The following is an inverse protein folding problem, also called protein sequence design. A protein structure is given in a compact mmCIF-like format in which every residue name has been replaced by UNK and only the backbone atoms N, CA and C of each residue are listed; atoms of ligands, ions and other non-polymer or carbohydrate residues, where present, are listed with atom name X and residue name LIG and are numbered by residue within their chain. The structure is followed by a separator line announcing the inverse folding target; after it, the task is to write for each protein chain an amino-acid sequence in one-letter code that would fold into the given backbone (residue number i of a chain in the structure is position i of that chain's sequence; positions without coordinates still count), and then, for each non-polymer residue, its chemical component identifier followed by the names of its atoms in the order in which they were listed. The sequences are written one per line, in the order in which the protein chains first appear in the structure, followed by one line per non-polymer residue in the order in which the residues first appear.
data_IF_903523626897
#
_entry.id   IF_903523626897
#
_cell.length_a   1.000
_cell.length_b   1.000
_cell.length_c   1.000
_cell.angle_alpha   90.00
_cell.angle_beta   90.00
_cell.angle_gamma   90.00
#
_symmetry.space_group_name_H-M   'P 1'
#
loop_
_entity.id
_entity.type
_entity.pdbx_description
1 polymer ?
#
# COMPACT_ATOMS: atom_id res chain seq x y z
N UNK A 1 11.55 16.45 -30.83
CA UNK A 1 12.40 16.10 -31.55
C UNK A 1 12.31 14.92 -32.25
N UNK A 2 12.48 13.37 -31.67
CA UNK A 2 12.58 12.52 -31.95
C UNK A 2 11.28 12.06 -33.12
N UNK A 3 9.96 12.68 -32.48
CA UNK A 3 8.65 12.43 -32.91
C UNK A 3 8.48 13.32 -34.04
N UNK A 4 9.07 14.37 -34.40
CA UNK A 4 9.20 15.24 -35.49
C UNK A 4 10.08 14.59 -36.48
N UNK A 5 11.11 14.33 -36.51
CA UNK A 5 11.89 13.35 -37.26
C UNK A 5 11.11 12.13 -37.95
N UNK A 6 10.67 11.46 -37.43
CA UNK A 6 9.55 10.09 -37.70
C UNK A 6 8.69 11.10 -38.34
N UNK A 7 8.21 12.01 -38.37
CA UNK A 7 6.93 12.70 -38.92
C UNK A 7 7.68 12.99 -40.26
N UNK A 8 8.58 13.82 -40.17
CA UNK A 8 8.90 14.17 -41.58
C UNK A 8 9.30 13.19 -42.83
N UNK A 9 9.99 12.20 -41.92
CA UNK A 9 10.38 11.28 -42.56
C UNK A 9 9.19 10.40 -43.38
N UNK A 10 8.10 10.18 -42.84
CA UNK A 10 6.80 9.11 -43.23
C UNK A 10 6.01 10.64 -44.05
N UNK A 11 6.26 11.57 -44.08
CA UNK A 11 5.72 12.46 -44.92
C UNK A 11 6.26 12.53 -45.78
N UNK A 12 7.86 12.16 -46.33
CA UNK A 12 8.20 12.04 -47.76
C UNK A 12 7.87 11.29 -48.45
N UNK A 13 7.55 10.28 -47.61
CA UNK A 13 7.00 9.30 -48.55
C UNK A 13 5.55 9.45 -49.02
N UNK A 14 4.77 10.43 -49.42
CA UNK A 14 3.28 10.67 -49.73
C UNK A 14 1.99 10.27 -48.81
N UNK A 15 2.55 9.71 -47.80
CA UNK A 15 1.43 9.44 -46.84
C UNK A 15 0.70 10.90 -46.19
N UNK A 16 -1.09 10.71 -46.06
CA UNK A 16 -1.83 11.30 -45.56
C UNK A 16 -1.07 11.86 -43.97
N UNK A 17 -1.28 13.17 -43.71
CA UNK A 17 -0.65 13.38 -42.45
C UNK A 17 -1.26 12.77 -40.86
N UNK A 18 -3.07 12.40 -41.11
CA UNK A 18 -2.97 12.03 -40.29
C UNK A 18 -2.86 10.27 -39.96
N UNK A 19 -2.33 9.96 -41.03
CA UNK A 19 -1.85 8.57 -40.78
C UNK A 19 -0.34 8.18 -40.38
N UNK A 20 0.39 9.49 -41.00
CA UNK A 20 1.89 9.28 -40.63
C UNK A 20 1.88 9.74 -38.80
N UNK A 21 1.08 10.59 -38.57
CA UNK A 21 0.98 10.89 -37.04
C UNK A 21 0.76 9.73 -35.99
N UNK A 22 -0.34 8.67 -36.86
CA UNK A 22 -0.59 7.32 -36.43
C UNK A 22 0.37 6.53 -36.36
N UNK A 23 1.05 6.37 -37.41
CA UNK A 23 2.50 5.57 -37.72
C UNK A 23 3.49 5.55 -36.75
N UNK A 24 3.55 7.03 -36.82
CA UNK A 24 5.03 7.31 -35.87
C UNK A 24 4.56 7.31 -34.43
N UNK A 25 3.61 7.75 -33.63
CA UNK A 25 3.10 7.46 -32.66
C UNK A 25 2.90 6.04 -32.28
N UNK A 26 2.50 4.50 -33.16
CA UNK A 26 2.68 3.28 -32.56
C UNK A 26 3.99 2.73 -32.81
N UNK A 27 4.94 3.29 -33.41
CA UNK A 27 6.49 2.74 -33.89
C UNK A 27 7.12 3.51 -32.71
N UNK A 28 6.82 5.02 -32.29
CA UNK A 28 8.05 5.16 -30.74
C UNK A 28 6.85 4.18 -29.86
N UNK A 29 6.04 3.91 -29.35
CA UNK A 29 4.84 3.14 -28.61
C UNK A 29 5.74 1.98 -28.53
N UNK A 30 5.59 1.19 -30.23
CA UNK A 30 6.81 -0.10 -30.49
C UNK A 30 8.00 -0.78 -29.91
N UNK A 31 8.43 0.75 -29.87
CA UNK A 31 10.13 0.41 -29.57
C UNK A 31 10.61 1.22 -28.10
N UNK A 32 9.49 1.68 -27.68
CA UNK A 32 9.40 2.03 -26.14
C UNK A 32 9.22 0.11 -25.18
N UNK A 33 8.04 -0.74 -25.68
CA UNK A 33 7.67 -1.06 -25.10
C UNK A 33 8.81 -2.45 -25.59
N UNK A 34 9.27 -2.84 -26.67
CA UNK A 34 10.17 -3.04 -26.68
C UNK A 34 12.07 -3.46 -25.90
N UNK A 35 12.44 -1.79 -25.87
CA UNK A 35 13.23 -1.49 -25.01
C UNK A 35 12.99 -2.14 -23.58
N UNK A 36 11.78 -1.70 -23.15
CA UNK A 36 11.59 -1.96 -21.61
C UNK A 36 11.06 -3.69 -21.58
N UNK A 37 11.02 -4.40 -22.16
CA UNK A 37 11.02 -5.60 -22.53
C UNK A 37 12.32 -6.42 -22.48
N UNK A 38 13.30 -5.49 -22.90
CA UNK A 38 14.75 -6.01 -22.84
C UNK A 38 15.46 -5.75 -21.89
N UNK A 39 15.24 -4.48 -21.09
CA UNK A 39 15.58 -4.13 -20.01
C UNK A 39 14.80 -5.21 -18.75
N UNK A 40 14.15 -5.59 -18.87
CA UNK A 40 13.27 -6.36 -17.96
C UNK A 40 13.96 -7.85 -18.22
N UNK A 41 14.00 -8.20 -19.34
CA UNK A 41 14.76 -9.20 -19.63
C UNK A 41 16.52 -9.63 -19.25
N UNK A 42 16.93 -8.47 -19.24
CA UNK A 42 18.62 -8.73 -19.00
C UNK A 42 18.63 -8.38 -17.87
N UNK A 43 17.76 -7.40 -17.02
CA UNK A 43 17.68 -7.40 -15.41
C UNK A 43 17.43 -8.31 -14.61
N UNK A 44 16.18 -8.93 -15.05
CA UNK A 44 15.79 -10.35 -14.68
C UNK A 44 17.18 -11.52 -14.28
N UNK A 45 18.08 -11.77 -15.74
CA UNK A 45 19.08 -12.36 -15.98
C UNK A 45 19.97 -12.19 -14.72
N UNK A 46 20.44 -10.85 -14.57
CA UNK A 46 21.45 -10.71 -13.53
C UNK A 46 21.24 -10.28 -12.40
N UNK A 47 19.90 -9.88 -11.87
CA UNK A 47 19.36 -9.68 -10.66
C UNK A 47 19.23 -11.17 -9.96
N UNK A 48 18.65 -12.10 -10.87
CA UNK A 48 18.75 -13.30 -10.49
C UNK A 48 19.92 -13.85 -10.66
N UNK A 49 20.64 -14.41 -11.24
CA UNK A 49 22.30 -14.49 -10.86
C UNK A 49 22.76 -13.88 -9.77
N UNK A 50 23.17 -12.55 -9.56
CA UNK A 50 23.24 -11.90 -8.39
C UNK A 50 22.87 -12.74 -7.01
N UNK A 51 21.26 -12.74 -6.77
CA UNK A 51 20.80 -13.50 -5.71
C UNK A 51 21.37 -14.77 -5.48
N UNK A 52 21.96 -15.63 -6.88
CA UNK A 52 21.64 -17.13 -6.59
C UNK A 52 23.13 -16.88 -6.03
N UNK A 53 24.55 -16.38 -6.61
CA UNK A 53 25.77 -16.14 -6.55
C UNK A 53 26.10 -15.88 -4.73
N UNK A 54 24.79 -14.53 -4.54
CA UNK A 54 24.83 -14.79 -3.33
C UNK A 54 24.44 -15.76 -2.11
N UNK A 55 23.81 -16.36 -2.47
CA UNK A 55 22.78 -17.57 -1.99
C UNK A 55 23.76 -18.59 -1.81
N UNK A 56 24.38 -19.17 -3.04
CA UNK A 56 25.33 -20.01 -3.00
C UNK A 56 27.26 -19.76 -1.99
N UNK A 57 27.65 -18.06 -1.56
CA UNK A 57 27.97 -17.98 -1.12
C UNK A 57 27.89 -17.74 0.90
N UNK A 58 26.40 -17.94 0.69
CA UNK A 58 26.19 -17.71 2.44
C UNK A 58 25.65 -18.96 2.58
N UNK A 59 25.67 -19.83 4.04
CA UNK A 59 24.82 -20.61 4.53
C UNK A 59 23.86 -20.20 5.54
N UNK A 60 23.36 -19.29 4.75
CA UNK A 60 21.81 -18.42 5.04
C UNK A 60 20.59 -19.13 4.39
N UNK A 61 19.82 -19.78 5.05
CA UNK A 61 18.19 -20.12 4.49
C UNK A 61 17.71 -19.29 3.98
N UNK A 62 17.47 -18.11 4.95
CA UNK A 62 17.42 -16.53 4.06
C UNK A 62 17.73 -16.23 2.63
N UNK A 63 18.82 -16.06 1.79
CA UNK A 63 18.82 -16.45 0.54
C UNK A 63 18.06 -16.83 -0.04
N UNK A 64 17.60 -17.62 -0.03
CA UNK A 64 17.20 -19.04 -0.78
C UNK A 64 15.57 -18.73 -0.48
N UNK A 65 15.24 -18.31 0.69
CA UNK A 65 13.71 -17.22 1.29
C UNK A 65 13.54 -16.47 0.03
N UNK A 66 14.27 -15.51 -0.20
CA UNK A 66 14.18 -14.77 -1.00
C UNK A 66 13.93 -14.48 -2.59
N UNK A 67 14.77 -15.98 -2.85
CA UNK A 67 14.56 -16.38 -4.32
C UNK A 67 13.29 -16.87 -4.17
N UNK A 68 12.62 -17.80 -3.47
CA UNK A 68 11.47 -18.50 -3.69
C UNK A 68 10.02 -17.29 -3.23
N UNK A 69 10.44 -16.16 -2.59
CA UNK A 69 9.26 -15.51 -2.80
C UNK A 69 9.48 -14.23 -3.51
N UNK A 70 10.09 -14.67 -4.81
CA UNK A 70 10.48 -13.62 -5.89
C UNK A 70 10.89 -12.43 -5.95
N UNK A 71 11.27 -12.07 -5.03
CA UNK A 71 11.90 -10.80 -4.59
C UNK A 71 12.86 -10.26 -6.20
N UNK A 72 13.83 -11.16 -6.45
CA UNK A 72 14.87 -10.59 -7.02
C UNK A 72 13.86 -10.36 -8.42
N UNK A 73 13.09 -10.88 -8.77
CA UNK A 73 11.54 -10.69 -9.80
C UNK A 73 10.96 -9.62 -9.87
N UNK A 74 10.73 -9.18 -8.29
CA UNK A 74 10.18 -8.08 -8.49
C UNK A 74 11.00 -6.86 -8.17
N UNK A 75 12.43 -6.74 -7.73
CA UNK A 75 13.48 -5.61 -8.00
C UNK A 75 13.93 -5.34 -9.46
N UNK A 76 13.68 -6.70 -10.22
CA UNK A 76 14.15 -6.95 -12.14
C UNK A 76 12.84 -5.72 -12.54
N UNK A 77 12.07 -4.86 -11.87
CA UNK A 77 11.18 -4.07 -12.87
C UNK A 77 11.68 -2.66 -12.34
N UNK A 78 12.53 -2.44 -11.72
CA UNK A 78 12.91 -1.12 -11.24
C UNK A 78 13.90 -0.35 -12.34
N UNK A 79 14.85 -0.88 -12.92
CA UNK A 79 15.29 -0.28 -14.07
C UNK A 79 14.54 -0.17 -15.33
N UNK A 80 13.53 -1.35 -15.69
CA UNK A 80 12.41 -0.34 -16.34
C UNK A 80 11.49 0.52 -16.25
N UNK A 81 11.25 0.75 -14.94
CA UNK A 81 10.93 1.87 -14.21
C UNK A 81 11.20 3.25 -14.46
N UNK A 82 12.24 2.78 -13.92
CA UNK A 82 13.66 4.09 -14.16
C UNK A 82 13.76 4.72 -15.63
N UNK A 83 13.89 3.87 -16.31
CA UNK A 83 13.78 4.12 -18.27
C UNK A 83 12.43 4.89 -18.54
N UNK A 84 11.30 4.38 -18.09
CA UNK A 84 9.94 4.69 -18.52
C UNK A 84 9.71 6.17 -17.77
N UNK A 85 10.35 6.33 -16.44
CA UNK A 85 10.43 7.93 -15.79
C UNK A 85 10.76 8.92 -16.71
N UNK A 86 12.32 8.04 -17.37
CA UNK A 86 13.11 9.14 -18.32
C UNK A 86 12.62 9.38 -19.84
N UNK A 87 11.74 8.54 -20.08
CA UNK A 87 11.18 8.70 -21.48
C UNK A 87 9.79 8.94 -21.53
N UNK A 88 8.73 8.82 -21.01
CA UNK A 88 7.44 9.15 -20.92
C UNK A 88 7.21 10.26 -21.00
N UNK A 89 7.86 11.43 -20.62
CA UNK A 89 7.92 12.66 -20.43
C UNK A 89 7.78 13.70 -21.75
N UNK A 90 8.97 12.58 -22.17
CA UNK A 90 8.93 12.82 -23.65
C UNK A 90 8.05 12.61 -24.96
N UNK A 91 7.39 11.86 -24.71
CA UNK A 91 5.98 11.02 -25.34
C UNK A 91 5.06 11.43 -24.96
N UNK A 92 4.46 11.48 -23.47
CA UNK A 92 3.13 12.03 -23.18
C UNK A 92 2.97 12.32 -21.71
N UNK A 93 2.65 13.18 -21.15
CA UNK A 93 2.75 13.64 -19.64
C UNK A 93 1.71 12.81 -18.83
N UNK A 94 0.73 12.49 -19.66
CA UNK A 94 -0.40 12.02 -18.84
C UNK A 94 -0.61 10.48 -18.58
N UNK A 95 0.32 9.95 -19.35
CA UNK A 95 1.23 8.75 -18.68
C UNK A 95 1.61 8.22 -17.55
N UNK A 96 2.32 9.29 -17.19
CA UNK A 96 2.72 9.55 -16.11
C UNK A 96 2.50 8.98 -14.49
N UNK A 97 1.04 9.65 -14.76
CA UNK A 97 0.10 9.08 -13.60
C UNK A 97 -0.27 7.82 -13.42
N UNK A 98 -0.54 7.39 -14.86
CA UNK A 98 -0.44 5.41 -14.86
C UNK A 98 1.23 4.68 -14.00
N UNK A 99 2.08 5.36 -14.34
CA UNK A 99 3.75 4.86 -13.98
C UNK A 99 3.32 5.20 -12.81
N UNK A 100 3.11 6.16 -11.92
CA UNK A 100 3.50 6.66 -10.50
C UNK A 100 2.55 5.49 -9.85
N UNK A 101 1.22 5.39 -10.14
CA UNK A 101 0.42 4.45 -10.02
C UNK A 101 0.94 2.91 -9.68
N UNK A 102 1.42 2.84 -10.86
CA UNK A 102 1.82 1.51 -11.28
C UNK A 102 3.07 1.13 -9.29
N UNK A 103 4.52 2.54 -10.15
CA UNK A 103 5.28 2.15 -9.41
C UNK A 103 4.92 2.14 -7.63
N UNK A 104 3.62 2.52 -7.16
CA UNK A 104 3.35 2.39 -6.02
C UNK A 104 2.85 0.87 -5.64
N UNK A 105 2.16 0.60 -6.13
CA UNK A 105 2.00 -0.75 -6.08
C UNK A 105 2.26 -1.41 -6.01
N UNK A 106 3.99 -1.71 -7.40
CA UNK A 106 5.07 -2.64 -6.97
C UNK A 106 6.06 -2.47 -5.96
N UNK A 107 5.81 -1.30 -5.51
CA UNK A 107 6.42 -0.85 -3.96
C UNK A 107 5.22 -1.63 -3.16
N UNK A 108 4.61 -2.18 -3.16
CA UNK A 108 3.46 -2.65 -1.87
C UNK A 108 3.89 -4.09 -2.17
N UNK A 109 3.40 -4.70 -3.34
CA UNK A 109 4.18 -5.96 -3.71
C UNK A 109 5.51 -6.42 -2.98
N UNK A 110 6.30 -5.62 -3.49
CA UNK A 110 7.82 -5.99 -3.06
C UNK A 110 7.72 -5.65 -1.12
N UNK A 111 7.13 -4.86 -0.88
CA UNK A 111 7.22 -4.92 0.54
C UNK A 111 6.82 -6.12 1.49
N UNK A 112 5.48 -6.68 0.60
CA UNK A 112 4.43 -7.73 0.91
C UNK A 112 5.49 -8.65 0.51
N UNK A 113 6.01 -8.92 -0.50
CA UNK A 113 7.24 -10.32 -0.80
C UNK A 113 8.14 -10.27 -0.06
N UNK A 114 9.28 -9.08 0.59
CA UNK A 114 9.97 -9.34 1.58
C UNK A 114 9.26 -9.84 2.54
N UNK A 115 8.00 -9.23 3.57
CA UNK A 115 7.50 -9.67 4.69
C UNK A 115 7.32 -11.32 4.57
N UNK A 116 6.26 -11.91 3.91
CA UNK A 116 6.65 -13.08 3.24
C UNK A 116 7.87 -13.88 3.35
N UNK A 117 8.86 -13.44 3.19
CA UNK A 117 10.42 -14.15 3.27
C UNK A 117 10.54 -13.79 5.20
N UNK A 118 10.37 -12.95 5.41
CA UNK A 118 10.36 -12.93 7.32
C UNK A 118 9.27 -13.75 7.70
N UNK A 119 8.42 -14.06 7.16
CA UNK A 119 7.33 -15.23 7.97
C UNK A 119 7.68 -16.17 7.88
N UNK A 120 8.45 -16.75 6.68
CA UNK A 120 8.89 -18.57 5.76
C UNK A 120 10.80 -18.48 6.91
N UNK A 121 10.80 -17.30 7.01
CA UNK A 121 12.48 -17.44 7.69
C UNK A 121 11.80 -17.53 9.53
N UNK A 122 11.13 -17.11 9.90
CA UNK A 122 10.27 -17.80 11.17
C UNK A 122 9.71 -18.58 11.63
N UNK A 123 8.86 -19.41 10.44
CA UNK A 123 8.58 -20.64 10.64
C UNK A 123 9.72 -21.49 10.61
N UNK A 124 10.45 -21.37 10.07
CA UNK A 124 11.67 -22.15 10.06
C UNK A 124 12.20 -22.60 10.76
N UNK A 125 12.79 -21.34 11.94
CA UNK A 125 13.20 -21.34 12.74
C UNK A 125 12.49 -21.99 14.44
N UNK A 126 13.15 -22.80 14.65
CA UNK A 126 12.32 -23.73 16.08
C UNK A 126 12.21 -22.67 16.86
N UNK A 127 12.85 -21.51 17.53
CA UNK A 127 12.83 -20.92 18.78
C UNK A 127 11.63 -19.73 18.43
N UNK A 128 11.84 -19.71 17.18
CA UNK A 128 10.39 -18.42 16.95
C UNK A 128 8.89 -18.97 16.30
N UNK A 129 9.18 -20.51 16.19
CA UNK A 129 7.84 -20.84 15.83
C UNK A 129 6.55 -20.60 16.32
N UNK A 130 6.21 -20.14 18.12
CA UNK A 130 5.37 -19.80 18.73
C UNK A 130 4.34 -18.51 18.66
N UNK A 131 5.64 -17.19 17.99
CA UNK A 131 4.90 -15.93 17.58
C UNK A 131 4.26 -16.07 16.49
N UNK A 132 3.49 -15.46 16.28
CA UNK A 132 1.84 -15.01 15.63
C UNK A 132 2.59 -13.98 14.29
N UNK A 133 3.71 -14.23 13.62
CA UNK A 133 3.76 -13.71 13.04
C UNK A 133 3.00 -13.09 12.10
N UNK A 134 1.83 -14.27 11.18
CA UNK A 134 1.09 -13.44 10.30
C UNK A 134 0.42 -12.33 10.58
N UNK A 135 -0.06 -12.33 11.78
CA UNK A 135 -1.24 -11.61 12.27
C UNK A 135 -0.56 -10.37 12.35
N UNK A 136 0.92 -10.20 12.65
CA UNK A 136 1.89 -8.98 12.70
C UNK A 136 2.03 -8.37 10.87
N UNK A 137 2.08 -9.51 10.27
CA UNK A 137 2.41 -9.12 8.90
C UNK A 137 1.06 -8.50 8.47
N UNK A 138 0.05 -8.96 9.04
CA UNK A 138 -1.58 -8.58 8.47
C UNK A 138 -1.89 -6.99 8.61
N UNK A 139 -1.66 -6.60 9.82
CA UNK A 139 -1.61 -5.64 10.37
C UNK A 139 -0.83 -4.46 9.94
N UNK A 140 0.39 -4.93 9.32
CA UNK A 140 1.33 -4.16 8.97
C UNK A 140 0.64 -3.70 7.44
N UNK A 141 0.51 -4.83 6.28
CA UNK A 141 -0.18 -4.96 5.07
C UNK A 141 -1.06 -4.27 5.21
N UNK A 142 -2.00 -4.03 6.10
CA UNK A 142 -3.37 -3.38 6.38
C UNK A 142 -2.90 -1.90 5.88
N UNK A 143 -2.08 -1.29 6.79
CA UNK A 143 -1.42 -0.16 7.23
C UNK A 143 -1.22 0.31 5.72
N UNK A 144 -0.15 -0.56 4.87
CA UNK A 144 0.99 -0.39 3.94
C UNK A 144 -0.76 0.08 2.84
N UNK A 145 -1.18 -0.70 2.54
CA UNK A 145 -1.99 -0.20 1.90
C UNK A 145 -2.76 0.55 1.95
N UNK A 146 -3.73 0.60 3.03
CA UNK A 146 -4.22 2.25 3.19
C UNK A 146 -3.34 3.18 2.84
N UNK A 147 -2.60 3.43 3.28
CA UNK A 147 -1.34 4.19 3.00
C UNK A 147 -1.01 4.87 1.32
N UNK A 148 -1.17 3.14 1.00
CA UNK A 148 -1.00 3.17 -0.57
C UNK A 148 -2.33 3.82 -1.61
N UNK A 149 -3.33 3.15 -1.25
CA UNK A 149 -4.38 3.76 -1.61
C UNK A 149 -4.64 5.56 -1.47
N UNK A 150 -4.07 5.82 -0.13
CA UNK A 150 -4.09 7.66 -0.39
C UNK A 150 -2.87 8.33 -1.50
N UNK A 151 -1.83 7.43 -1.37
CA UNK A 151 -0.95 7.99 -1.92
C UNK A 151 -1.52 7.90 -4.13
N UNK A 152 -2.17 6.62 -4.22
CA UNK A 152 -2.75 6.52 -5.55
C UNK A 152 -3.69 7.35 -5.70
N UNK A 153 -4.78 7.62 -4.90
CA UNK A 153 -5.36 8.90 -4.83
C UNK A 153 -4.93 10.02 -5.13
N UNK A 154 -3.48 10.26 -4.53
CA UNK A 154 -3.64 11.99 -4.74
C UNK A 154 -2.47 11.81 -5.93
N UNK A 155 -2.06 10.64 -6.65
CA UNK A 155 -1.25 10.76 -8.09
C UNK A 155 -2.60 10.90 -9.03
N UNK A 156 -3.81 10.10 -8.61
CA UNK A 156 -4.76 10.48 -9.74
C UNK A 156 -5.35 11.48 -9.76
N UNK A 157 -6.01 12.30 -8.47
CA UNK A 157 -6.56 13.34 -8.40
C UNK A 157 -5.26 14.61 -8.49
N UNK A 158 -3.93 15.07 -8.70
CA UNK A 158 -3.26 15.69 -8.87
C UNK A 158 -3.45 16.41 -7.34
N UNK A 159 -4.23 16.14 -6.12
CA UNK A 159 -3.77 16.91 -4.86
C UNK A 159 -2.82 16.04 -3.93
N UNK A 160 -2.36 17.11 -3.24
CA UNK A 160 -1.41 16.39 -2.17
C UNK A 160 -1.98 15.83 -1.17
N UNK A 161 -1.21 14.42 -0.85
CA UNK A 161 -1.38 14.15 0.23
C UNK A 161 -1.62 14.44 1.64
N UNK A 162 -1.31 15.77 2.21
CA UNK A 162 -2.12 16.55 3.00
C UNK A 162 -3.66 16.73 2.98
N UNK A 163 -3.94 17.05 2.23
CA UNK A 163 -5.36 17.00 2.11
C UNK A 163 -6.23 16.33 1.96
N UNK A 164 -5.75 14.52 1.74
CA UNK A 164 -6.64 13.68 1.88
C UNK A 164 -6.86 13.07 3.37
N UNK A 165 -5.14 12.77 3.76
CA UNK A 165 -4.96 13.31 5.82
C UNK A 165 -5.96 14.37 6.41
N UNK A 166 -5.81 15.25 6.30
CA UNK A 166 -6.78 16.33 6.76
C UNK A 166 -8.30 16.39 6.91
N UNK A 167 -8.87 15.45 5.60
CA UNK A 167 -10.29 15.26 5.23
C UNK A 167 -10.51 14.08 5.66
N UNK A 168 -9.67 13.35 6.04
CA UNK A 168 -10.23 11.95 6.91
C UNK A 168 -10.12 12.29 8.43
N UNK A 169 -8.81 12.77 8.61
CA UNK A 169 -9.01 13.83 10.19
C UNK A 169 -9.98 14.23 10.83
N UNK A 170 -10.45 15.37 9.98
CA UNK A 170 -11.61 15.91 10.34
C UNK A 170 -13.21 14.97 10.00
N UNK A 171 -12.90 13.80 9.39
CA UNK A 171 -14.45 12.62 9.41
C UNK A 171 -13.85 12.43 10.59
N UNK A 172 -12.57 11.70 11.25
CA UNK A 172 -12.34 10.67 12.20
C UNK A 172 -13.19 11.77 13.50
N UNK A 173 -12.67 12.81 13.46
CA UNK A 173 -13.20 13.86 14.67
C UNK A 173 -14.67 14.31 14.81
N UNK A 174 -15.47 14.22 13.70
CA UNK A 174 -16.73 14.36 13.48
C UNK A 174 -17.27 13.04 14.11
N UNK A 175 -16.97 11.45 13.64
CA UNK A 175 -17.23 10.61 14.43
C UNK A 175 -16.98 10.62 15.54
N UNK A 176 -16.42 10.87 15.68
CA UNK A 176 -15.32 10.46 17.48
C UNK A 176 -16.70 11.37 18.31
N UNK A 177 -17.01 12.46 17.83
CA UNK A 177 -17.87 13.67 18.38
C UNK A 177 -19.22 12.75 18.64
N UNK A 178 -19.79 12.36 17.32
CA UNK A 178 -20.90 11.52 17.65
C UNK A 178 -21.06 10.54 18.68
N UNK A 179 -19.85 9.72 18.41
CA UNK A 179 -20.16 8.74 19.10
C UNK A 179 -19.36 8.63 20.60
N UNK A 180 -18.95 9.60 20.90
CA UNK A 180 -18.51 10.42 22.32
C UNK A 180 -19.19 9.68 23.38
N UNK A 181 -20.52 10.14 23.36
CA UNK A 181 -21.29 9.51 25.22
C UNK A 181 -21.40 7.83 24.85
N UNK A 182 -21.44 7.13 23.47
CA UNK A 182 -21.56 6.11 23.58
C UNK A 182 -20.14 5.09 24.05
N UNK A 183 -19.12 5.98 23.82
CA UNK A 183 -18.01 5.49 24.15
C UNK A 183 -17.86 5.68 25.74
N UNK A 184 -18.26 6.52 26.26
CA UNK A 184 -17.93 7.09 27.38
C UNK A 184 -18.95 6.45 28.26
N UNK A 185 -20.22 5.47 28.05
CA UNK A 185 -20.83 4.91 28.51
C UNK A 185 -20.30 3.74 28.64
N UNK A 186 -19.97 3.17 27.70
CA UNK A 186 -19.36 2.02 27.55
C UNK A 186 -18.14 1.41 27.99
N UNK A 187 -17.47 2.67 28.08
CA UNK A 187 -16.58 2.35 29.12
C UNK A 187 -16.39 2.53 30.61
N UNK A 188 -17.35 3.51 30.79
CA UNK A 188 -18.20 3.59 32.08
C UNK A 188 -18.18 2.43 32.87
N UNK A 189 -19.19 1.29 31.81
CA UNK A 189 -19.75 0.20 31.79
C UNK A 189 -18.84 -0.86 32.60
N UNK A 190 -17.54 -1.14 31.68
CA UNK A 190 -16.52 -1.66 32.30
C UNK A 190 -15.94 -1.62 33.32
N UNK A 191 -15.85 0.03 33.51
CA UNK A 191 -14.95 0.00 35.06
C UNK A 191 -15.57 -0.56 36.25
N UNK A 192 -17.33 0.07 35.69
CA UNK A 192 -17.90 -0.05 37.14
C UNK A 192 -17.65 -2.07 37.30
N UNK A 193 -18.23 -3.14 36.17
CA UNK A 193 -18.07 -3.95 36.14
C UNK A 193 -16.78 -4.77 36.76
N UNK A 194 -15.37 -3.99 36.26
CA UNK A 194 -14.29 -5.02 36.56
C UNK A 194 -13.49 -4.31 37.88
N UNK A 195 -14.31 -3.16 38.47
CA UNK A 195 -13.43 -2.47 39.59
C UNK A 195 -14.72 -2.43 40.40
N UNK A 196 -15.66 -3.35 40.35
CA UNK A 196 -16.87 -3.80 41.46
C UNK A 196 -17.19 -2.68 41.84
N UNK A 197 -17.49 -1.27 41.69
CA UNK A 197 -18.00 -0.01 42.07
C UNK A 197 -19.11 -0.02 42.88
N UNK A 198 -20.11 -0.54 41.95
CA UNK A 198 -21.51 -0.61 42.63
C UNK A 198 -21.98 -2.32 41.95
N UNK A 199 -22.72 -2.88 43.08
CA UNK A 199 -23.40 -3.80 43.17
C UNK A 199 -24.67 -3.83 43.31
N UNK A 200 -25.84 -4.99 42.70
CA UNK A 200 -26.95 -4.92 42.56
C UNK A 200 -27.01 -5.13 43.93
N UNK A 201 -28.08 -4.27 44.43
CA UNK A 201 -28.49 -4.55 45.79
C UNK A 201 -27.79 -3.58 47.16
N UNK A 202 -26.68 -2.27 45.88
CA UNK A 202 -26.11 -1.17 46.78
C UNK A 202 -26.99 -0.21 46.83
N UNK A 203 -27.22 0.72 48.05
CA UNK A 203 -27.60 1.84 48.42
C UNK A 203 -26.64 3.10 47.61
N UNK A 204 -27.49 3.71 46.36
CA UNK A 204 -26.62 4.75 45.89
C UNK A 204 -27.24 6.15 45.77
N UNK A 205 -26.68 7.13 46.01
CA UNK A 205 -27.30 8.75 45.91
C UNK A 205 -26.61 9.20 45.09
N UNK A 206 -27.82 9.84 44.05
CA UNK A 206 -27.09 10.85 42.96
C UNK A 206 -27.76 12.39 43.62
N UNK A 207 -26.73 13.04 44.16
CA UNK A 207 -27.09 14.61 44.87
C UNK A 207 -27.49 15.64 43.99
N UNK A 208 -27.08 15.46 42.42
CA UNK A 208 -27.51 16.35 41.08
C UNK A 208 -29.34 15.84 40.77
N UNK A 209 -29.60 14.83 41.16
CA UNK A 209 -30.78 14.50 40.23
C UNK A 209 -32.02 14.13 40.97
N UNK A 210 -31.70 14.23 42.69
CA UNK A 210 -32.10 14.07 43.45
C UNK A 210 -32.81 12.16 43.78
N UNK A 211 -32.02 11.44 43.16
CA UNK A 211 -32.54 10.10 42.50
C UNK A 211 -31.54 9.36 44.25
N UNK A 212 -32.09 8.51 44.81
CA UNK A 212 -32.18 7.78 46.18
C UNK A 212 -32.07 6.12 45.58
N UNK A 213 -32.10 5.15 45.94
CA UNK A 213 -32.40 3.86 45.86
C UNK A 213 -31.34 2.71 46.56
N UNK A 214 -31.99 1.76 46.13
CA UNK A 214 -31.47 0.71 45.79
C UNK A 214 -31.37 0.00 44.32
N UNK A 215 -29.90 -0.17 44.27
CA UNK A 215 -29.63 -0.99 42.77
C UNK A 215 -30.04 -2.44 42.05
N UNK A 216 -31.11 -1.96 41.41
CA UNK A 216 -31.88 -3.36 40.80
C UNK A 216 -30.87 -3.82 39.90
N UNK A 217 -30.31 -3.04 38.78
CA UNK A 217 -30.32 -3.64 38.06
C UNK A 217 -28.58 -2.70 37.17
N UNK A 218 -27.62 -2.94 36.94
CA UNK A 218 -26.97 -1.98 36.21
C UNK A 218 -26.42 -2.47 34.43
N UNK A 219 -26.70 -1.35 33.72
CA UNK A 219 -27.58 -1.30 32.40
C UNK A 219 -27.54 -0.11 32.40
N UNK A 220 -28.01 0.10 30.33
CA UNK A 220 -28.52 1.22 29.66
C UNK A 220 -30.19 1.63 30.11
N UNK A 221 -29.89 2.59 30.61
CA UNK A 221 -31.26 3.63 30.63
C UNK A 221 -31.94 3.15 29.52
N UNK A 222 -33.23 2.48 29.70
CA UNK A 222 -34.11 2.60 28.46
C UNK A 222 -34.94 4.31 28.52
N UNK A 223 -35.04 5.07 27.29
CA UNK A 223 -36.00 5.63 27.52
C UNK A 223 -37.06 5.70 26.68
#
# INVERSE_FOLDING_TARGET
MFKDQILEFLSNYGLPLGLSQLLASGLILVSIVTIVTLINFIGRKIILSFFKRIAKSTASTFDDLLIKNKIPRLLSYVPSLFFLFWVLPLYNEDLLIVLEATTIILFIVTVRSVLGTVKDYFKLSSSLKHIPIDSYIQVVMIFLWFIGIILILSVLTGREIGTFLASLGALSAVIILVFRDTILGFVSSIQITVNDTVRIGDWITMKGSDADGTVIEIGRAHV
#
